data_IF_168536049972
#
_entry.id   IF_168536049972
#
_cell.length_a   1.000
_cell.length_b   1.000
_cell.length_c   1.000
_cell.angle_alpha   90.00
_cell.angle_beta   90.00
_cell.angle_gamma   90.00
#
_symmetry.space_group_name_H-M   'P 1'
#
loop_
_entity.id
_entity.type
_entity.pdbx_description
1 polymer ?
#
# COMPACT_ATOMS: atom_id res chain seq x y z
N UNK A 1 32.87 9.22 2.06
CA UNK A 1 31.56 9.12 1.97
C UNK A 1 31.28 9.41 0.60
N UNK A 2 29.72 8.75 -0.03
CA UNK A 2 29.05 8.98 -0.96
C UNK A 2 28.35 11.53 -0.83
N UNK A 3 28.36 11.61 -1.59
CA UNK A 3 27.57 12.96 -2.15
C UNK A 3 25.94 12.72 -1.51
N UNK A 4 25.70 13.49 -0.49
CA UNK A 4 24.24 13.43 -0.25
C UNK A 4 23.42 14.51 -1.67
N UNK A 5 22.08 13.73 -1.94
CA UNK A 5 21.46 14.43 -3.09
C UNK A 5 20.04 14.87 -2.51
N UNK A 6 19.63 14.52 -1.37
CA UNK A 6 17.88 15.30 -0.72
C UNK A 6 18.89 15.01 1.06
N UNK A 7 18.39 16.07 1.85
CA UNK A 7 18.37 16.46 3.05
C UNK A 7 17.23 17.28 3.48
N UNK A 8 16.40 16.41 4.70
CA UNK A 8 14.87 16.92 5.16
C UNK A 8 16.08 17.36 6.62
N UNK A 9 15.89 18.66 6.69
CA UNK A 9 16.18 19.12 7.90
C UNK A 9 15.20 19.53 8.41
N UNK A 10 14.78 19.06 9.58
CA UNK A 10 13.36 19.54 11.30
C UNK A 10 12.55 19.49 10.49
N UNK A 11 12.03 18.95 9.39
CA UNK A 11 10.52 19.36 8.87
C UNK A 11 8.97 18.55 9.83
N UNK A 12 8.21 19.82 9.58
CA UNK A 12 7.22 19.67 10.76
C UNK A 12 5.84 19.88 9.49
N UNK A 13 5.03 19.53 9.73
CA UNK A 13 3.89 19.59 9.29
C UNK A 13 2.60 19.11 10.04
N UNK A 14 1.33 20.14 10.12
CA UNK A 14 -0.02 19.96 10.91
C UNK A 14 -0.89 19.84 9.74
N UNK A 15 -1.77 18.90 10.25
CA UNK A 15 -2.97 19.23 9.95
C UNK A 15 -4.21 19.29 10.76
N UNK A 16 -5.08 20.60 11.19
CA UNK A 16 -5.60 20.44 11.90
C UNK A 16 -4.80 20.80 12.89
N UNK A 17 -6.00 19.65 13.85
CA UNK A 17 -5.41 19.75 15.31
C UNK A 17 -4.16 18.71 15.40
N UNK A 18 -3.70 17.75 14.68
CA UNK A 18 -2.79 17.02 14.37
C UNK A 18 -1.69 17.01 14.34
N UNK A 19 -0.15 16.51 14.51
CA UNK A 19 1.33 16.87 14.09
C UNK A 19 1.44 15.23 13.50
N UNK A 20 1.43 15.91 11.94
CA UNK A 20 1.91 14.67 10.98
C UNK A 20 3.49 14.15 11.07
N UNK A 21 3.99 15.26 10.91
CA UNK A 21 5.70 15.27 10.92
C UNK A 21 5.84 16.38 12.08
N UNK A 22 6.86 15.64 13.22
CA UNK A 22 7.64 16.51 14.19
C UNK A 22 9.46 16.27 14.27
N UNK A 23 10.12 17.50 13.58
CA UNK A 23 11.10 17.56 13.30
C UNK A 23 11.75 16.09 12.88
N UNK A 24 11.28 15.93 11.81
CA UNK A 24 12.04 15.07 11.01
C UNK A 24 13.00 15.38 10.24
N UNK A 25 14.10 14.59 10.26
CA UNK A 25 15.71 14.98 9.45
C UNK A 25 16.04 13.30 9.07
N UNK A 26 16.29 13.39 7.72
CA UNK A 26 16.78 12.66 6.84
C UNK A 26 17.41 12.60 5.98
N UNK A 27 18.98 12.48 5.36
CA UNK A 27 19.38 12.44 4.47
C UNK A 27 19.60 10.96 3.54
N UNK A 28 19.61 11.42 1.90
CA UNK A 28 19.26 10.24 1.01
C UNK A 28 21.16 10.62 0.27
N UNK A 29 21.73 9.30 -0.37
CA UNK A 29 23.17 9.41 -1.09
C UNK A 29 23.07 8.76 -2.50
N UNK A 30 23.96 9.82 -3.36
CA UNK A 30 24.55 9.24 -3.99
C UNK A 30 24.55 7.67 -4.42
N UNK A 31 23.46 6.53 -5.14
CA UNK A 31 23.52 5.53 -5.28
C UNK A 31 23.13 4.78 -4.13
N UNK A 32 22.60 5.44 -3.39
CA UNK A 32 22.36 4.83 -1.84
C UNK A 32 20.29 4.45 -2.16
N UNK A 33 19.60 3.33 -1.33
CA UNK A 33 18.43 3.10 -1.45
C UNK A 33 18.56 2.73 0.57
N UNK A 34 17.77 3.98 0.57
CA UNK A 34 17.10 4.15 1.89
C UNK A 34 15.51 3.40 2.03
N UNK A 35 15.13 2.35 2.78
CA UNK A 35 14.09 2.02 3.04
C UNK A 35 13.36 2.91 4.33
N UNK A 36 12.65 3.81 4.01
CA UNK A 36 11.18 4.32 4.68
C UNK A 36 10.03 3.44 5.48
N UNK A 37 10.52 3.27 6.69
CA UNK A 37 9.34 2.17 7.14
C UNK A 37 8.59 2.75 8.33
N UNK A 38 7.40 2.08 9.12
CA UNK A 38 6.77 2.51 9.87
C UNK A 38 5.21 2.01 9.63
N UNK A 39 4.33 1.95 10.50
CA UNK A 39 3.34 1.92 11.04
C UNK A 39 2.37 2.95 10.12
N UNK A 40 0.69 2.14 9.97
CA UNK A 40 0.17 3.38 9.06
C UNK A 40 -0.10 4.79 9.88
N UNK A 41 -0.29 5.50 9.21
CA UNK A 41 0.03 7.14 10.15
C UNK A 41 1.03 7.09 10.69
N UNK A 42 2.22 6.35 10.87
CA UNK A 42 3.40 7.19 10.85
C UNK A 42 3.84 8.19 10.24
N UNK A 43 3.44 9.20 9.14
CA UNK A 43 3.78 10.06 8.80
C UNK A 43 4.78 9.97 7.25
N UNK A 44 4.69 8.80 6.74
CA UNK A 44 6.17 8.60 5.26
C UNK A 44 5.57 8.65 4.61
N UNK A 45 4.13 8.85 4.16
CA UNK A 45 2.85 9.44 3.04
C UNK A 45 3.33 10.78 3.09
N UNK A 46 3.08 11.55 4.42
CA UNK A 46 3.03 12.99 4.32
C UNK A 46 4.64 13.62 3.91
N UNK A 47 5.36 12.63 4.77
CA UNK A 47 7.19 13.18 4.19
C UNK A 47 7.58 13.17 2.88
N UNK A 48 7.00 12.08 1.73
CA UNK A 48 6.85 11.59 0.57
C UNK A 48 6.08 13.31 0.04
N UNK A 49 4.98 13.65 0.50
CA UNK A 49 4.31 14.04 -0.18
C UNK A 49 4.44 15.58 -0.08
N UNK A 50 5.71 15.90 0.66
CA UNK A 50 5.93 17.24 1.30
C UNK A 50 7.24 17.34 0.17
N UNK A 51 8.12 16.71 0.11
CA UNK A 51 8.83 16.33 -0.83
C UNK A 51 8.94 16.49 -2.23
N UNK A 52 7.40 16.18 -2.69
CA UNK A 52 6.77 16.02 -3.97
C UNK A 52 6.13 17.91 -3.96
N UNK A 53 6.12 18.47 -2.76
CA UNK A 53 5.62 19.69 -2.80
C UNK A 53 4.03 19.71 -3.01
N UNK A 54 3.19 18.54 -2.66
CA UNK A 54 1.72 18.86 -2.60
C UNK A 54 1.45 19.15 -1.41
N UNK A 55 2.26 18.66 -0.33
CA UNK A 55 1.75 19.37 0.87
C UNK A 55 2.93 20.62 1.44
N UNK A 56 2.74 21.58 1.70
CA UNK A 56 3.61 22.43 2.20
C UNK A 56 4.24 22.33 3.49
N UNK A 57 5.48 22.05 3.63
CA UNK A 57 6.01 22.12 4.80
C UNK A 57 5.58 23.46 6.10
N UNK A 58 5.18 22.97 7.57
CA UNK A 58 4.88 24.64 8.19
C UNK A 58 6.25 24.66 8.55
N UNK A 59 7.79 23.72 9.04
CA UNK A 59 8.57 24.54 9.44
C UNK A 59 10.06 23.45 9.07
N UNK A 60 11.34 23.82 9.01
CA UNK A 60 12.37 23.11 8.51
C UNK A 60 12.56 23.38 6.55
N UNK A 61 13.71 22.71 6.26
CA UNK A 61 14.23 22.74 5.44
C UNK A 61 14.04 21.49 4.19
N UNK A 62 13.99 21.60 3.03
CA UNK A 62 14.40 20.33 2.23
C UNK A 62 15.69 20.51 1.35
N UNK A 63 17.41 20.34 0.60
CA UNK A 63 17.82 20.39 0.25
C UNK A 63 18.19 19.71 -0.65
N UNK A 64 18.66 19.96 -1.87
CA UNK A 64 19.13 18.94 -3.08
C UNK A 64 20.33 19.35 -3.45
N UNK A 65 21.15 18.89 -3.30
CA UNK A 65 22.95 19.18 -3.20
C UNK A 65 23.06 20.28 -2.61
N UNK A 66 22.91 20.23 -1.18
CA UNK A 66 22.90 21.59 -0.31
C UNK A 66 22.43 22.80 -0.90
N UNK A 67 21.49 22.58 -1.92
CA UNK A 67 20.43 24.06 -2.21
C UNK A 67 19.48 23.94 -1.92
N UNK A 68 18.53 24.83 -1.32
CA UNK A 68 17.01 24.83 -0.93
C UNK A 68 16.31 24.43 -2.04
N UNK A 69 15.60 23.28 -1.88
CA UNK A 69 14.78 22.49 -2.50
C UNK A 69 13.02 22.94 -2.72
N UNK A 70 12.90 23.19 -3.59
CA UNK A 70 11.59 23.56 -3.96
C UNK A 70 10.87 22.60 -5.12
N UNK A 71 9.85 21.79 -4.60
CA UNK A 71 9.40 20.93 -6.02
C UNK A 71 8.88 21.92 -7.04
N UNK A 72 9.48 21.44 -8.02
CA UNK A 72 8.79 21.92 -9.43
C UNK A 72 7.89 21.04 -10.57
N UNK A 73 6.75 21.48 -10.79
CA UNK A 73 6.29 20.74 -11.73
C UNK A 73 6.91 20.24 -12.86
N UNK A 74 6.65 18.78 -13.25
CA UNK A 74 7.79 18.62 -14.17
C UNK A 74 7.15 19.90 -15.30
N UNK A 75 8.37 20.48 -16.33
CA UNK A 75 8.02 20.94 -17.32
C UNK A 75 8.93 20.23 -18.99
N UNK A 76 8.39 19.99 -19.81
CA UNK A 76 8.85 19.92 -20.59
C UNK A 76 10.64 19.64 -21.47
N UNK A 77 10.88 19.06 -21.55
CA UNK A 77 12.48 19.08 -21.52
C UNK A 77 13.28 19.63 -21.03
N UNK A 78 13.02 19.30 -19.40
CA UNK A 78 13.57 20.20 -18.40
C UNK A 78 13.56 18.63 -17.18
N UNK A 79 15.29 18.39 -16.81
CA UNK A 79 15.35 17.48 -15.90
C UNK A 79 14.47 17.53 -14.89
N UNK A 80 14.10 16.16 -14.22
CA UNK A 80 13.43 16.40 -12.90
C UNK A 80 14.68 16.01 -11.80
N UNK A 81 14.55 17.09 -10.70
CA UNK A 81 15.83 16.39 -9.64
C UNK A 81 15.45 14.87 -8.87
N UNK A 82 14.02 14.89 -8.81
CA UNK A 82 13.00 14.13 -7.70
C UNK A 82 11.69 13.24 -8.80
N UNK A 83 11.92 12.28 -8.81
CA UNK A 83 10.94 11.44 -9.99
C UNK A 83 10.17 10.60 -8.63
N UNK A 84 9.13 10.82 -8.95
CA UNK A 84 7.89 9.79 -8.09
C UNK A 84 6.95 8.83 -8.69
N UNK A 85 7.31 7.61 -8.04
CA UNK A 85 6.13 5.90 -8.67
C UNK A 85 5.20 5.86 -7.56
N UNK A 86 3.88 6.20 -7.30
CA UNK A 86 3.01 5.60 -6.34
C UNK A 86 2.82 4.65 -6.50
N UNK A 87 1.96 4.05 -5.42
CA UNK A 87 1.34 2.61 -5.69
C UNK A 87 0.60 2.57 -7.02
N UNK A 88 -0.54 3.27 -7.45
CA UNK A 88 -1.36 3.27 -8.46
C UNK A 88 -0.88 3.89 -9.48
N UNK A 89 0.86 3.98 -9.59
CA UNK A 89 1.53 4.05 -11.09
C UNK A 89 1.44 5.13 -11.44
N UNK A 90 0.25 5.67 -11.64
CA UNK A 90 -0.75 7.27 -12.49
C UNK A 90 0.10 7.28 -14.08
N UNK A 91 -0.38 5.58 -14.17
CA UNK A 91 0.08 5.91 -15.77
C UNK A 91 -1.52 5.75 -16.72
N UNK A 92 -1.87 6.25 -17.83
CA UNK A 92 -2.85 6.44 -18.39
C UNK A 92 -2.99 4.75 -18.89
N UNK A 93 -3.95 4.32 -19.03
CA UNK A 93 -3.96 2.86 -19.73
C UNK A 93 -4.44 2.84 -20.69
N UNK A 94 -5.15 3.38 -21.91
CA UNK A 94 -5.84 3.35 -22.93
C UNK A 94 -4.66 4.17 -24.20
N UNK A 95 -3.45 4.68 -23.32
CA UNK A 95 -2.44 5.42 -24.23
C UNK A 95 -1.18 4.39 -24.12
N UNK A 96 -0.28 3.85 -24.99
CA UNK A 96 0.77 3.56 -25.09
C UNK A 96 1.53 4.30 -24.15
N UNK A 97 2.52 2.65 -24.45
CA UNK A 97 4.07 2.95 -23.44
C UNK A 97 4.97 4.22 -23.80
N UNK A 98 4.70 4.57 -25.48
CA UNK A 98 5.58 5.97 -25.55
C UNK A 98 4.93 7.04 -25.48
N UNK A 99 3.55 7.01 -25.06
CA UNK A 99 2.72 8.19 -24.61
C UNK A 99 2.95 8.29 -23.42
N UNK A 100 2.69 7.64 -22.59
CA UNK A 100 3.00 7.56 -21.04
C UNK A 100 4.50 8.31 -20.82
N UNK A 101 5.04 8.03 -21.36
CA UNK A 101 7.18 8.40 -21.10
C UNK A 101 6.95 9.85 -21.67
N UNK A 102 5.86 10.07 -22.74
CA UNK A 102 5.65 11.42 -23.53
C UNK A 102 5.36 12.39 -22.71
N UNK A 103 4.45 11.94 -22.02
CA UNK A 103 3.64 12.86 -20.88
C UNK A 103 4.47 13.57 -20.34
N UNK A 104 5.59 12.59 -19.43
CA UNK A 104 6.17 13.14 -18.52
C UNK A 104 7.55 14.00 -18.91
N UNK A 105 8.23 13.36 -19.92
CA UNK A 105 9.64 14.86 -21.07
C UNK A 105 9.14 15.56 -21.45
N UNK A 106 7.73 15.64 -21.79
CA UNK A 106 7.52 16.57 -23.52
C UNK A 106 6.92 15.87 -24.60
N UNK A 107 6.19 15.93 -25.23
CA UNK A 107 6.45 15.76 -26.68
C UNK A 107 7.29 16.30 -27.14
N UNK A 108 8.26 16.27 -28.32
CA UNK A 108 9.18 16.45 -29.09
C UNK A 108 8.53 16.63 -30.43
N UNK A 109 8.44 17.78 -30.91
CA UNK A 109 7.57 18.86 -32.13
C UNK A 109 8.84 18.92 -33.14
N UNK A 110 8.11 18.61 -34.16
CA UNK A 110 8.80 18.92 -35.58
C UNK A 110 7.42 20.04 -36.56
N UNK A 111 8.16 21.12 -37.04
CA UNK A 111 7.57 21.65 -37.54
C UNK A 111 5.95 22.34 -36.94
N UNK A 112 5.75 22.26 -35.82
CA UNK A 112 4.26 22.76 -35.29
C UNK A 112 3.67 21.50 -34.33
N UNK A 113 3.74 20.03 -34.96
CA UNK A 113 3.65 18.93 -35.03
C UNK A 113 4.02 17.83 -34.08
N UNK A 114 3.47 16.78 -33.38
CA UNK A 114 3.99 16.02 -32.47
C UNK A 114 5.26 15.21 -33.70
N UNK A 115 6.36 14.92 -32.57
CA UNK A 115 6.92 13.75 -33.66
C UNK A 115 6.99 11.83 -33.31
N UNK A 116 5.91 11.82 -33.25
CA UNK A 116 5.90 10.35 -32.98
C UNK A 116 6.83 9.63 -32.95
N UNK A 117 7.79 9.36 -34.10
CA UNK A 117 9.12 8.59 -34.20
C UNK A 117 10.26 9.28 -32.63
N UNK A 118 10.10 10.19 -32.62
CA UNK A 118 11.34 10.62 -31.45
C UNK A 118 10.48 10.26 -30.30
N UNK A 119 9.32 10.77 -30.08
CA UNK A 119 8.36 9.70 -28.97
C UNK A 119 8.84 8.14 -28.63
N UNK A 120 8.76 7.47 -29.58
CA UNK A 120 8.65 5.95 -29.86
C UNK A 120 10.42 5.73 -29.49
N UNK A 121 11.05 6.61 -29.91
CA UNK A 121 12.58 6.36 -30.09
C UNK A 121 13.06 6.86 -28.08
N UNK A 122 12.53 7.73 -27.83
CA UNK A 122 12.67 8.50 -26.50
C UNK A 122 12.15 7.01 -25.23
N UNK A 123 11.01 6.59 -25.64
CA UNK A 123 10.50 5.26 -24.59
C UNK A 123 11.07 4.20 -24.77
N UNK A 124 11.70 3.93 -25.78
CA UNK A 124 12.81 3.02 -25.87
C UNK A 124 14.13 3.25 -25.04
N UNK A 125 14.13 4.52 -25.64
CA UNK A 125 15.69 4.46 -24.44
C UNK A 125 15.33 4.49 -23.13
N UNK A 126 14.49 4.68 -22.74
CA UNK A 126 13.80 4.57 -21.20
C UNK A 126 13.69 3.60 -20.73
N UNK A 127 12.38 2.76 -21.92
CA UNK A 127 12.89 0.99 -21.75
C UNK A 127 13.87 0.46 -21.03
N UNK A 128 14.97 0.75 -21.87
CA UNK A 128 16.43 0.29 -22.25
C UNK A 128 17.25 0.47 -20.72
N UNK A 129 16.65 1.60 -20.30
CA UNK A 129 17.50 1.82 -18.89
C UNK A 129 16.89 1.07 -17.46
N UNK A 130 15.72 0.34 -17.98
CA UNK A 130 15.27 -0.16 -16.72
C UNK A 130 15.45 -1.82 -16.96
N UNK A 131 15.66 -2.27 -18.28
CA UNK A 131 16.16 -3.73 -19.29
C UNK A 131 14.61 -3.94 -19.93
N UNK A 132 14.06 -3.46 -20.32
CA UNK A 132 12.80 -4.31 -20.77
C UNK A 132 12.85 -3.65 -22.42
N UNK A 133 12.29 -4.26 -23.02
CA UNK A 133 12.45 -4.27 -24.96
C UNK A 133 11.31 -4.94 -25.50
N UNK A 134 10.01 -4.82 -24.29
CA UNK A 134 8.77 -4.66 -25.65
C UNK A 134 8.45 -3.17 -26.07
N UNK A 135 7.57 -3.47 -27.11
CA UNK A 135 7.23 -2.16 -28.26
C UNK A 135 6.50 -0.94 -27.48
N UNK A 136 7.51 0.24 -27.36
CA UNK A 136 6.75 1.42 -27.40
C UNK A 136 4.84 1.84 -27.47
N UNK A 137 4.85 1.09 -28.61
CA UNK A 137 3.51 1.00 -29.63
C UNK A 137 2.42 0.29 -28.32
N UNK A 138 3.05 -0.58 -27.44
CA UNK A 138 1.84 -1.19 -26.89
C UNK A 138 0.94 -0.34 -25.75
N UNK A 139 -0.39 -0.63 -26.05
CA UNK A 139 -1.25 0.01 -24.52
C UNK A 139 -0.52 -0.36 -23.24
N UNK A 140 -0.99 0.50 -22.43
CA UNK A 140 -0.52 0.10 -20.91
C UNK A 140 -1.40 -0.97 -20.52
N UNK A 141 -2.17 -1.10 -20.98
CA UNK A 141 -4.07 -1.91 -20.77
C UNK A 141 -3.05 -3.08 -20.62
N UNK A 142 -2.87 -3.66 -21.63
CA UNK A 142 -2.34 -4.79 -22.11
C UNK A 142 -1.27 -5.60 -21.29
N UNK A 143 -0.27 -4.53 -20.55
CA UNK A 143 1.21 -4.61 -20.05
C UNK A 143 0.33 -5.42 -18.61
N UNK A 144 1.18 -6.85 -18.20
CA UNK A 144 1.29 -6.83 -17.01
C UNK A 144 1.33 -6.03 -15.82
N UNK A 145 1.21 -5.86 -14.85
CA UNK A 145 1.18 -5.00 -13.74
C UNK A 145 2.91 -5.03 -13.08
N UNK A 146 3.47 -6.10 -13.34
CA UNK A 146 4.93 -5.82 -13.19
C UNK A 146 6.15 -4.79 -14.49
N UNK A 147 5.59 -5.14 -15.45
CA UNK A 147 5.72 -4.66 -17.18
C UNK A 147 4.73 -2.74 -16.63
N UNK A 148 4.24 -2.68 -16.18
CA UNK A 148 3.45 -1.11 -15.86
C UNK A 148 4.56 -0.42 -15.03
N UNK A 149 4.63 -1.35 -14.20
CA UNK A 149 5.65 -1.03 -12.96
C UNK A 149 7.02 -0.52 -13.74
N UNK A 150 7.32 -1.51 -14.13
CA UNK A 150 8.57 -1.05 -15.08
C UNK A 150 8.68 0.06 -15.83
N UNK A 151 7.46 0.38 -16.37
CA UNK A 151 6.55 1.49 -17.43
C UNK A 151 6.77 2.70 -16.70
N UNK A 152 6.51 2.57 -15.15
CA UNK A 152 6.30 4.35 -14.54
C UNK A 152 7.52 3.90 -14.15
N UNK A 153 8.33 3.31 -14.26
CA UNK A 153 10.21 3.64 -13.64
C UNK A 153 10.80 4.36 -14.65
N UNK A 154 10.69 3.41 -15.99
CA UNK A 154 11.26 4.26 -16.96
C UNK A 154 10.82 5.64 -17.45
N UNK A 155 9.42 5.67 -17.44
CA UNK A 155 9.07 7.05 -16.88
C UNK A 155 9.60 8.19 -16.55
N UNK A 156 9.81 7.61 -14.92
CA UNK A 156 10.41 8.71 -14.18
C UNK A 156 12.00 8.81 -14.11
N UNK A 157 12.70 8.15 -14.83
CA UNK A 157 13.99 8.19 -15.46
C UNK A 157 14.01 9.12 -16.64
N UNK A 158 13.47 8.17 -17.21
CA UNK A 158 13.16 9.44 -19.07
C UNK A 158 13.13 11.00 -18.68
N UNK A 159 12.83 11.41 -17.08
CA UNK A 159 12.86 12.53 -16.94
C UNK A 159 15.01 13.18 -16.20
N UNK A 160 15.36 12.20 -16.31
CA UNK A 160 16.73 12.39 -15.91
C UNK A 160 16.98 12.64 -14.29
N UNK A 161 16.36 12.48 -13.83
CA UNK A 161 15.94 12.36 -12.06
C UNK A 161 17.28 11.59 -11.55
N UNK A 162 17.79 12.51 -10.25
CA UNK A 162 18.78 11.70 -9.52
C UNK A 162 18.39 11.07 -8.26
N UNK A 163 16.84 11.58 -7.90
CA UNK A 163 16.43 10.72 -6.80
C UNK A 163 15.01 10.26 -7.40
N UNK A 164 14.91 8.76 -7.15
CA UNK A 164 13.68 8.09 -7.31
C UNK A 164 12.65 7.52 -5.72
N UNK A 165 11.69 7.95 -5.66
CA UNK A 165 10.88 7.58 -4.37
C UNK A 165 10.19 6.70 -5.24
N UNK A 166 9.97 5.33 -4.50
CA UNK A 166 9.22 4.20 -5.18
C UNK A 166 8.26 3.80 -3.62
N UNK A 167 7.08 4.54 -3.72
CA UNK A 167 5.90 4.28 -2.61
C UNK A 167 5.26 2.87 -2.64
N UNK A 168 5.61 1.69 -1.66
CA UNK A 168 4.67 0.25 -2.27
C UNK A 168 5.01 -0.26 -3.70
N UNK A 169 5.63 -0.21 -4.33
CA UNK A 169 6.23 -0.65 -5.88
C UNK A 169 5.94 -2.18 -6.16
N UNK A 170 5.91 -3.24 -4.93
CA UNK A 170 5.61 -4.47 -4.83
C UNK A 170 4.58 -4.57 -4.37
N UNK A 171 3.71 -4.33 -3.90
CA UNK A 171 2.10 -4.26 -3.24
C UNK A 171 1.17 -5.46 -3.47
N UNK A 172 1.38 -5.89 -4.68
CA UNK A 172 0.70 -6.34 -5.86
C UNK A 172 1.12 -7.27 -6.73
N UNK A 173 2.69 -7.34 -6.10
CA UNK A 173 3.55 -8.12 -7.18
C UNK A 173 3.71 -9.76 -6.86
N UNK A 174 3.45 -10.25 -7.65
CA UNK A 174 4.35 -12.10 -7.20
C UNK A 174 5.72 -11.74 -6.92
N UNK A 175 6.07 -12.83 -6.20
CA UNK A 175 7.33 -12.73 -5.29
C UNK A 175 8.80 -12.93 -7.10
N UNK A 176 8.45 -13.95 -8.43
CA UNK A 176 9.51 -13.64 -9.12
C UNK A 176 9.37 -12.60 -10.17
N UNK A 177 8.12 -11.37 -9.73
CA UNK A 177 8.59 -10.06 -10.53
C UNK A 177 8.61 -8.73 -9.44
N UNK A 178 8.99 -9.32 -8.43
CA UNK A 178 9.55 -8.68 -7.15
C UNK A 178 10.90 -8.85 -7.65
N UNK A 179 11.67 -9.64 -7.54
CA UNK A 179 13.11 -9.99 -8.40
C UNK A 179 13.57 -9.30 -10.00
N UNK A 180 12.24 -9.25 -10.59
CA UNK A 180 12.94 -8.17 -12.05
C UNK A 180 12.63 -6.96 -11.43
N UNK A 181 12.16 -6.43 -10.81
CA UNK A 181 11.59 -4.96 -10.15
C UNK A 181 13.30 -4.37 -9.68
N UNK A 182 13.69 -5.68 -8.73
CA UNK A 182 14.73 -5.09 -8.36
C UNK A 182 16.38 -5.53 -9.35
N UNK A 183 15.90 -6.23 -9.95
CA UNK A 183 16.87 -6.26 -10.84
C UNK A 183 17.22 -4.43 -11.99
N UNK A 184 15.92 -4.12 -11.67
CA UNK A 184 15.89 -2.98 -13.21
C UNK A 184 16.48 -1.66 -12.01
N UNK A 185 16.27 -1.71 -10.64
CA UNK A 185 16.89 -0.98 -9.43
C UNK A 185 18.29 -1.23 -9.50
N UNK A 186 18.70 -1.83 -9.56
CA UNK A 186 20.33 -2.17 -9.47
C UNK A 186 21.48 -1.50 -10.55
N UNK A 187 20.92 -1.13 -11.56
CA UNK A 187 21.75 -0.04 -12.68
C UNK A 187 21.89 1.06 -12.40
N UNK A 188 20.30 1.72 -12.17
CA UNK A 188 20.17 2.81 -11.11
C UNK A 188 20.92 3.29 -10.51
N UNK A 189 21.23 2.27 -9.23
CA UNK A 189 22.00 2.68 -8.64
C UNK A 189 22.91 2.82 -8.49
N UNK A 190 23.78 2.15 -9.51
CA UNK A 190 25.22 2.17 -10.16
C UNK A 190 25.39 3.55 -10.77
N UNK A 191 24.47 4.10 -11.42
CA UNK A 191 24.68 5.15 -12.10
C UNK A 191 24.39 6.62 -10.76
N UNK A 192 24.78 6.16 -9.46
CA UNK A 192 24.03 7.35 -8.60
C UNK A 192 22.89 7.56 -8.69
N UNK A 193 22.11 7.11 -9.06
CA UNK A 193 20.40 7.37 -8.86
C UNK A 193 20.22 6.97 -7.06
N UNK A 194 19.75 8.32 -5.83
CA UNK A 194 19.72 7.48 -4.98
C UNK A 194 17.79 7.34 -4.69
N UNK A 195 17.62 7.03 -4.17
CA UNK A 195 16.37 5.84 -3.93
C UNK A 195 15.73 5.91 -2.39
N UNK A 196 14.33 6.56 -2.61
CA UNK A 196 13.95 6.31 -1.06
C UNK A 196 12.77 5.08 -1.66
N UNK A 197 12.91 4.01 -0.95
CA UNK A 197 12.15 3.02 -0.92
C UNK A 197 10.67 2.49 0.21
N UNK A 198 9.82 3.02 0.34
CA UNK A 198 8.89 2.44 0.86
C UNK A 198 8.13 1.44 0.83
N UNK A 199 8.26 0.53 1.69
CA UNK A 199 7.39 -0.47 2.47
C UNK A 199 7.09 -1.07 3.21
N UNK A 200 6.29 -2.13 3.56
CA UNK A 200 5.64 -2.78 4.58
C UNK A 200 6.32 -4.60 4.63
N UNK A 201 7.28 -4.80 3.62
CA UNK A 201 7.73 -6.00 3.70
C UNK A 201 9.18 -5.99 3.96
N UNK A 202 9.54 -6.74 5.33
CA UNK A 202 11.15 -6.27 5.58
C UNK A 202 11.71 -7.71 4.88
N UNK A 203 11.34 -8.55 4.51
CA UNK A 203 12.27 -9.50 3.18
C UNK A 203 12.68 -8.77 2.44
N UNK A 204 11.69 -8.03 2.13
CA UNK A 204 12.29 -7.06 0.65
C UNK A 204 13.16 -5.89 0.68
N UNK A 205 13.46 -5.39 2.16
CA UNK A 205 14.01 -3.96 2.77
C UNK A 205 15.15 -4.84 2.73
N UNK A 206 15.62 -6.27 3.34
CA UNK A 206 16.83 -6.59 3.62
C UNK A 206 17.60 -7.28 2.22
N UNK A 207 17.27 -7.19 0.94
CA UNK A 207 17.43 -7.74 0.19
C UNK A 207 17.73 -6.23 -0.51
N UNK A 208 17.24 -4.94 -0.72
CA UNK A 208 17.59 -3.96 -1.48
C UNK A 208 18.34 -3.17 -0.87
N UNK A 209 17.97 -2.53 -0.01
CA UNK A 209 18.16 -1.27 0.78
C UNK A 209 19.39 -1.17 1.27
N UNK A 210 20.24 0.00 1.66
CA UNK A 210 21.39 0.16 2.35
C UNK A 210 21.20 0.79 3.45
N UNK A 211 20.52 1.55 4.00
CA UNK A 211 19.92 1.69 5.19
C UNK A 211 18.61 1.71 5.47
N UNK A 212 17.76 1.94 6.47
CA UNK A 212 16.68 1.82 7.42
C UNK A 212 16.42 2.88 7.61
N UNK A 213 15.45 3.95 7.39
CA UNK A 213 15.03 5.04 8.09
C UNK A 213 12.90 4.76 9.09
N UNK A 214 13.19 4.14 10.26
CA UNK A 214 12.56 4.22 10.71
C UNK A 214 11.44 5.31 11.32
N UNK A 215 10.36 5.67 10.82
CA UNK A 215 9.48 6.63 11.54
C UNK A 215 7.98 5.92 12.66
N UNK A 216 7.68 6.28 13.31
CA UNK A 216 6.70 6.59 14.44
C UNK A 216 6.21 7.62 14.76
N UNK A 217 4.97 8.37 14.70
CA UNK A 217 4.00 8.80 15.27
C UNK A 217 4.38 10.31 14.71
N UNK A 218 4.99 10.45 13.26
CA UNK A 218 5.20 11.51 13.00
C UNK A 218 6.64 12.13 12.88
N UNK A 219 8.15 10.86 13.69
CA UNK A 219 8.96 10.99 14.31
C UNK A 219 9.97 10.11 13.57
N UNK A 220 11.04 10.54 13.58
CA UNK A 220 12.11 9.64 12.68
C UNK A 220 13.09 9.05 14.00
N UNK A 221 12.50 7.50 14.29
CA UNK A 221 13.13 6.99 15.24
C UNK A 221 14.43 6.45 15.46
N UNK A 222 14.72 5.88 13.90
CA UNK A 222 16.50 5.01 13.83
C UNK A 222 16.67 5.92 12.39
N UNK A 223 17.79 5.45 11.80
CA UNK A 223 17.98 5.76 11.13
C UNK A 223 19.65 4.82 11.16
N UNK A 224 19.23 3.60 10.41
CA UNK A 224 20.74 2.57 10.91
C UNK A 224 20.54 1.99 9.20
N UNK A 225 22.51 1.47 9.21
CA UNK A 225 22.42 0.45 7.91
C UNK A 225 21.58 -1.03 8.10
N UNK A 226 21.29 -1.61 6.86
CA UNK A 226 20.80 -2.72 7.07
C UNK A 226 21.67 -4.31 7.44
N UNK A 227 22.60 -3.90 7.10
CA UNK A 227 23.65 -5.17 7.50
C UNK A 227 23.67 -4.65 9.35
N UNK A 228 23.53 -3.84 10.21
CA UNK A 228 23.77 -3.50 11.14
C UNK A 228 22.06 -3.63 12.04
N UNK A 229 21.10 -4.77 11.59
CA UNK A 229 19.83 -4.46 11.86
C UNK A 229 19.46 -5.78 11.73
N UNK A 230 18.23 -6.32 12.33
CA UNK A 230 17.81 -7.30 12.20
C UNK A 230 16.12 -7.03 12.27
N UNK A 231 15.69 -8.31 11.18
CA UNK A 231 14.15 -8.21 11.41
C UNK A 231 12.77 -8.12 12.49
N UNK A 232 13.69 -8.70 13.37
CA UNK A 232 12.97 -8.39 14.86
C UNK A 232 13.66 -7.08 15.82
N UNK A 233 14.46 -6.12 15.32
CA UNK A 233 14.85 -5.37 15.77
C UNK A 233 13.96 -4.27 14.92
N UNK A 234 14.17 -3.94 13.70
CA UNK A 234 12.74 -3.16 13.22
C UNK A 234 11.58 -3.07 13.22
N UNK A 235 11.30 -4.53 13.57
CA UNK A 235 9.64 -4.98 14.10
C UNK A 235 9.56 -3.61 15.41
N UNK A 236 10.55 -4.09 16.36
CA UNK A 236 10.49 -3.59 17.90
C UNK A 236 10.24 -1.90 17.50
N UNK A 237 11.24 -1.35 16.49
CA UNK A 237 11.68 -0.24 16.88
C UNK A 237 10.03 0.10 15.40
N UNK A 238 9.57 -0.33 14.86
CA UNK A 238 8.39 0.27 13.99
C UNK A 238 6.94 -0.01 14.65
N UNK A 239 6.84 -0.86 15.97
CA UNK A 239 5.56 -1.17 16.73
C UNK A 239 6.09 -0.24 18.18
N UNK A 240 7.24 0.49 18.50
CA UNK A 240 7.73 0.41 19.60
C UNK A 240 7.37 0.17 21.10
N UNK A 241 7.50 -1.33 20.96
CA UNK A 241 7.40 -2.65 21.98
C UNK A 241 7.86 -3.46 21.61
N UNK A 242 8.58 -4.33 22.32
CA UNK A 242 9.24 -5.52 21.88
C UNK A 242 8.11 -6.57 20.86
N UNK A 243 8.21 -7.35 19.86
CA UNK A 243 7.08 -7.65 19.03
C UNK A 243 6.42 -9.15 20.46
N UNK A 244 7.20 -9.79 21.24
CA UNK A 244 6.63 -10.80 22.24
C UNK A 244 5.55 -9.89 23.03
N UNK A 245 5.92 -8.97 23.52
CA UNK A 245 4.19 -7.83 24.34
C UNK A 245 3.83 -7.96 23.25
N UNK A 246 3.68 -7.76 21.77
CA UNK A 246 1.96 -7.58 21.52
C UNK A 246 1.22 -8.83 21.50
N UNK A 247 1.90 -10.19 21.55
CA UNK A 247 0.91 -10.93 21.84
C UNK A 247 1.67 -12.13 23.16
N UNK A 248 0.96 -11.24 24.06
CA UNK A 248 0.58 -11.59 25.25
C UNK A 248 -0.73 -12.74 25.05
N UNK A 249 0.08 -14.04 25.07
CA UNK A 249 -1.06 -15.19 24.47
C UNK A 249 -2.06 -15.39 25.56
N UNK A 250 -3.30 -14.54 25.71
CA UNK A 250 -4.42 -14.61 26.50
C UNK A 250 -3.97 -16.68 26.44
N UNK A 251 -4.15 -17.15 27.87
CA UNK A 251 -4.38 -18.47 28.35
C UNK A 251 -5.92 -18.50 27.53
N UNK A 252 -6.19 -19.16 25.99
CA UNK A 252 -6.85 -19.38 25.83
C UNK A 252 -7.55 -20.71 26.40
N UNK A 253 -8.49 -20.97 27.17
CA UNK A 253 -9.10 -22.39 27.72
C UNK A 253 -10.01 -23.05 26.25
N UNK A 254 -9.73 -23.54 26.58
CA UNK A 254 -10.36 -25.04 25.38
C UNK A 254 -11.97 -24.63 25.96
N UNK A 255 -12.80 -23.54 25.07
CA UNK A 255 -14.18 -23.67 25.04
C UNK A 255 -15.00 -24.56 24.62
N UNK A 256 -16.46 -24.92 24.37
CA UNK A 256 -17.03 -25.81 23.77
C UNK A 256 -17.04 -25.36 22.31
N UNK A 257 -17.14 -26.09 21.56
CA UNK A 257 -17.07 -26.13 20.15
C UNK A 257 -18.37 -25.30 19.87
N UNK A 258 -18.31 -24.47 18.98
CA UNK A 258 -19.88 -23.67 18.44
C UNK A 258 -19.75 -23.47 17.16
N UNK A 259 -18.85 -23.18 16.11
CA UNK A 259 -18.81 -23.41 14.76
C UNK A 259 -18.25 -24.68 14.30
N UNK A 260 -19.45 -25.73 13.56
CA UNK A 260 -18.90 -26.56 12.96
C UNK A 260 -19.28 -26.89 11.18
N UNK A 261 -17.95 -26.81 10.46
CA UNK A 261 -18.29 -26.83 8.88
C UNK A 261 -18.31 -28.32 8.48
N UNK A 262 -18.77 -28.61 7.41
CA UNK A 262 -18.83 -30.10 7.05
C UNK A 262 -18.92 -30.14 5.31
N UNK A 263 -18.02 -30.18 4.67
CA UNK A 263 -18.32 -30.28 3.64
C UNK A 263 -18.61 -28.97 2.23
N UNK A 264 -17.82 -28.08 3.44
CA UNK A 264 -18.64 -26.94 2.48
C UNK A 264 -17.54 -26.65 0.94
N UNK A 265 -18.96 -26.05 0.10
CA UNK A 265 -18.15 -26.27 -1.36
C UNK A 265 -18.70 -24.89 -1.92
N UNK A 266 -17.83 -23.91 -2.42
CA UNK A 266 -18.05 -22.67 -2.86
C UNK A 266 -17.22 -22.36 -4.31
N UNK A 267 -18.05 -22.81 -5.19
CA UNK A 267 -17.70 -22.22 -6.34
C UNK A 267 -16.61 -23.49 -7.04
N UNK A 268 -15.30 -23.46 -7.38
CA UNK A 268 -14.34 -24.25 -7.62
C UNK A 268 -13.25 -24.42 -5.57
N UNK A 269 -13.72 -24.28 -4.84
CA UNK A 269 -13.40 -23.93 -3.10
C UNK A 269 -14.08 -25.25 -2.66
N UNK A 270 -13.49 -26.52 -2.38
CA UNK A 270 -13.75 -27.20 -1.14
C UNK A 270 -13.34 -28.77 -1.92
N UNK A 271 -13.81 -30.14 -1.17
CA UNK A 271 -15.36 -29.46 -0.17
C UNK A 271 -13.63 -29.20 1.20
N UNK A 272 -14.31 -28.14 2.27
CA UNK A 272 -13.71 -27.75 2.99
C UNK A 272 -14.36 -28.12 4.58
N UNK A 273 -13.61 -28.79 5.95
CA UNK A 273 -13.99 -29.16 6.89
C UNK A 273 -12.89 -28.42 7.84
N UNK A 274 -13.51 -27.52 9.00
CA UNK A 274 -13.23 -27.18 10.33
C UNK A 274 -14.22 -26.63 11.26
N UNK A 275 -13.90 -26.91 12.54
CA UNK A 275 -14.24 -26.68 13.66
C UNK A 275 -13.86 -25.73 14.29
N UNK A 276 -14.85 -24.60 14.80
CA UNK A 276 -14.15 -22.90 16.01
C UNK A 276 -14.78 -23.46 17.20
N UNK A 277 -13.52 -23.36 18.41
CA UNK A 277 -14.24 -23.10 19.61
C UNK A 277 -14.76 -21.83 19.69
N UNK A 278 -15.46 -21.80 21.65
CA UNK A 278 -15.99 -20.30 22.21
C UNK A 278 -14.40 -20.03 22.43
N UNK A 279 -13.94 -18.89 21.62
CA UNK A 279 -13.07 -17.88 22.22
C UNK A 279 -11.74 -18.10 21.25
N UNK A 280 -12.13 -18.91 20.41
CA UNK A 280 -11.14 -19.42 19.35
C UNK A 280 -10.74 -18.39 18.32
N UNK A 281 -9.68 -18.07 17.97
CA UNK A 281 -9.26 -17.67 16.43
C UNK A 281 -8.58 -18.69 15.79
N UNK A 282 -9.41 -19.12 14.71
CA UNK A 282 -9.11 -19.89 13.59
C UNK A 282 -8.37 -19.00 12.45
N UNK A 283 -7.21 -19.57 12.16
CA UNK A 283 -6.64 -18.76 10.70
C UNK A 283 -6.91 -19.59 9.43
N UNK A 284 -7.61 -18.99 8.66
CA UNK A 284 -7.68 -20.09 6.96
C UNK A 284 -6.47 -19.14 6.57
N UNK A 285 -5.26 -20.13 6.21
CA UNK A 285 -4.05 -19.79 5.32
C UNK A 285 -4.25 -20.22 4.03
N UNK A 286 -3.43 -20.11 2.72
CA UNK A 286 -3.25 -20.58 1.91
C UNK A 286 -2.80 -19.46 0.83
N UNK A 287 -2.04 -20.19 -0.37
CA UNK A 287 -2.21 -19.13 -1.63
C UNK A 287 -2.95 -18.23 -2.67
N UNK A 288 -2.40 -17.17 -2.85
CA UNK A 288 -3.18 -16.68 -3.54
C UNK A 288 -4.19 -16.91 -4.29
N UNK A 289 -5.78 -16.80 -3.70
CA UNK A 289 -6.54 -17.25 -5.07
C UNK A 289 -7.01 -18.95 -4.29
N UNK A 290 -6.69 -19.31 -3.21
CA UNK A 290 -6.78 -20.80 -2.74
C UNK A 290 -8.00 -21.12 -2.50
N UNK A 291 -8.94 -19.41 -2.21
CA UNK A 291 -10.11 -19.62 -1.41
C UNK A 291 -10.94 -19.74 -0.29
N UNK A 292 -9.77 -18.87 0.31
CA UNK A 292 -10.21 -18.56 1.89
C UNK A 292 -10.90 -17.63 2.26
N UNK A 293 -11.13 -16.75 1.21
CA UNK A 293 -12.39 -15.34 0.86
C UNK A 293 -13.72 -15.87 0.84
N UNK A 294 -13.35 -16.62 -0.39
CA UNK A 294 -14.94 -17.01 -0.99
C UNK A 294 -15.60 -18.13 0.20
N UNK A 295 -14.47 -18.96 1.27
CA UNK A 295 -15.37 -19.72 2.72
C UNK A 295 -15.58 -18.55 3.78
N UNK A 296 -14.98 -17.62 3.93
CA UNK A 296 -15.63 -16.04 4.28
C UNK A 296 -17.15 -16.03 4.02
N UNK A 297 -16.97 -15.43 2.86
CA UNK A 297 -18.19 -14.55 2.25
C UNK A 297 -19.53 -15.77 2.07
N UNK A 298 -19.00 -17.17 2.45
CA UNK A 298 -20.15 -18.31 2.09
C UNK A 298 -20.84 -18.48 3.56
N UNK A 299 -19.59 -18.32 4.51
CA UNK A 299 -20.33 -18.47 6.07
C UNK A 299 -20.70 -17.32 6.43
N UNK A 300 -21.01 -16.26 5.51
CA UNK A 300 -21.76 -15.19 5.93
C UNK A 300 -22.80 -14.86 4.97
N UNK A 301 -23.46 -15.68 3.73
CA UNK A 301 -24.56 -15.98 3.08
C UNK A 301 -24.06 -14.74 2.07
N UNK A 302 -22.86 -14.37 1.25
CA UNK A 302 -22.69 -13.66 0.59
C UNK A 302 -22.52 -14.40 -0.89
N UNK A 303 -22.17 -15.35 -0.46
CA UNK A 303 -22.07 -16.49 -1.97
C UNK A 303 -22.63 -17.50 -1.58
N UNK A 304 -23.35 -18.85 -2.90
CA UNK A 304 -23.68 -19.80 -2.53
C UNK A 304 -22.82 -21.18 -2.12
N UNK A 305 -23.28 -21.64 -1.44
CA UNK A 305 -22.49 -22.81 -0.91
C UNK A 305 -23.23 -24.03 -1.16
N UNK A 306 -22.29 -25.24 -1.09
CA UNK A 306 -22.96 -26.50 -0.54
C UNK A 306 -22.01 -27.32 0.93
N UNK A 307 -23.19 -27.95 1.60
CA UNK A 307 -22.63 -28.63 2.48
C UNK A 307 -23.09 -28.53 3.78
N UNK A 308 -22.83 -28.43 4.90
CA UNK A 308 -23.55 -28.43 6.29
C UNK A 308 -22.90 -27.31 7.28
N UNK A 309 -23.54 -26.28 7.91
CA UNK A 309 -22.57 -25.54 8.62
C UNK A 309 -23.84 -25.50 10.03
N UNK A 310 -23.22 -25.61 11.19
CA UNK A 310 -24.11 -25.45 12.54
C UNK A 310 -23.20 -24.59 13.43
N UNK A 311 -23.99 -24.40 14.02
CA UNK A 311 -23.30 -23.15 15.31
C UNK A 311 -24.12 -23.90 17.10
N UNK A 312 -23.76 -24.22 17.72
CA UNK A 312 -23.65 -24.79 18.85
C UNK A 312 -24.88 -25.83 18.42
N UNK A 313 -24.23 -26.74 17.14
CA UNK A 313 -25.11 -28.05 16.95
C UNK A 313 -26.60 -27.77 16.50
N UNK A 314 -26.70 -26.35 16.48
CA UNK A 314 -27.85 -25.88 14.97
C UNK A 314 -27.09 -25.65 13.62
N UNK A 315 -27.81 -26.90 12.80
CA UNK A 315 -27.88 -25.87 11.48
C UNK A 315 -28.17 -24.58 11.56
N UNK A 316 -27.04 -23.93 10.67
CA UNK A 316 -27.13 -22.08 10.35
C UNK A 316 -27.80 -22.40 8.90
N UNK A 317 -29.16 -21.33 8.96
CA UNK A 317 -29.64 -20.70 7.93
C UNK A 317 -28.58 -19.88 7.09
N UNK A 318 -27.72 -19.43 5.87
CA UNK A 318 -26.88 -19.32 5.45
C UNK A 318 -27.34 -18.72 3.99
N UNK A 319 -28.82 -18.93 3.78
CA UNK A 319 -29.58 -18.31 2.39
C UNK A 319 -29.38 -16.95 1.85
N UNK A 320 -28.60 -16.23 2.74
CA UNK A 320 -28.61 -14.76 3.05
C UNK A 320 -28.23 -13.96 3.60
N UNK A 321 -27.21 -13.14 3.28
CA UNK A 321 -26.44 -12.29 4.52
C UNK A 321 -27.74 -11.48 5.82
N UNK A 322 -28.73 -11.56 5.64
CA UNK A 322 -29.77 -11.25 7.06
C UNK A 322 -30.00 -12.29 7.71
N UNK A 323 -30.09 -13.47 6.63
CA UNK A 323 -30.00 -14.76 7.70
C UNK A 323 -28.64 -14.98 8.31
N UNK A 324 -27.70 -14.57 8.28
CA UNK A 324 -26.41 -15.01 8.55
C UNK A 324 -26.49 -13.85 10.01
N UNK A 325 -26.80 -12.71 9.70
CA UNK A 325 -26.52 -11.75 11.05
C UNK A 325 -27.40 -12.13 12.02
N UNK A 326 -28.83 -12.66 11.67
CA UNK A 326 -29.61 -13.29 12.14
C UNK A 326 -29.21 -14.22 13.38
N UNK A 327 -28.42 -14.60 12.61
CA UNK A 327 -27.96 -16.05 13.25
C UNK A 327 -26.53 -15.45 14.22
N UNK A 328 -26.04 -14.55 14.02
CA UNK A 328 -24.93 -13.72 14.99
C UNK A 328 -23.71 -14.03 14.32
N UNK A 329 -23.52 -14.15 12.61
CA UNK A 329 -22.27 -14.59 11.89
C UNK A 329 -22.17 -12.94 11.37
N UNK A 330 -21.25 -12.19 11.40
CA UNK A 330 -20.76 -11.01 11.34
C UNK A 330 -19.51 -11.11 10.37
N UNK A 331 -19.29 -10.00 9.34
CA UNK A 331 -17.89 -10.20 8.07
C UNK A 331 -17.55 -8.74 8.46
N UNK A 332 -15.91 -8.91 8.47
CA UNK A 332 -15.57 -7.86 8.19
C UNK A 332 -14.59 -8.15 6.98
N UNK A 333 -15.04 -7.36 5.55
CA UNK A 333 -14.52 -7.59 4.12
C UNK A 333 -13.09 -7.33 4.37
N UNK A 334 -12.24 -7.80 2.85
CA UNK A 334 -11.17 -7.47 3.01
C UNK A 334 -11.26 -6.15 2.04
N UNK A 335 -12.18 -5.90 1.39
CA UNK A 335 -12.09 -4.35 0.76
C UNK A 335 -12.79 -3.35 1.42
N UNK A 336 -12.40 -2.89 2.58
CA UNK A 336 -12.95 -1.95 3.50
C UNK A 336 -13.81 -0.67 3.18
N UNK A 337 -12.89 -0.31 1.69
CA UNK A 337 -13.45 0.91 0.86
C UNK A 337 -14.89 0.65 -0.05
N UNK A 338 -14.47 -0.57 -0.31
CA UNK A 338 -16.12 -0.97 -1.56
C UNK A 338 -16.68 -1.79 -0.63
N UNK A 339 -16.88 -2.41 0.18
CA UNK A 339 -17.85 -3.89 0.89
C UNK A 339 -18.17 -3.35 2.44
N UNK A 340 -17.45 -2.29 2.80
CA UNK A 340 -17.45 -2.62 4.68
C UNK A 340 -17.44 -0.48 4.76
N UNK A 341 -17.67 -0.40 3.91
CA UNK A 341 -17.75 1.63 4.43
C UNK A 341 -18.08 2.46 3.36
N UNK A 342 -19.52 3.10 3.56
CA UNK A 342 -19.76 4.24 2.64
C UNK A 342 -19.30 5.60 2.96
N UNK A 343 -18.19 5.99 2.12
CA UNK A 343 -17.06 7.10 2.03
C UNK A 343 -17.91 8.19 2.10
N UNK A 344 -19.35 8.72 1.90
CA UNK A 344 -19.57 9.55 1.90
C UNK A 344 -20.23 9.82 2.81
N UNK A 345 -20.64 8.71 3.99
CA UNK A 345 -21.37 9.15 5.15
C UNK A 345 -20.47 9.38 6.64
N UNK A 346 -20.51 10.25 7.56
CA UNK A 346 -20.18 10.32 8.43
C UNK A 346 -19.65 8.82 9.75
N UNK A 347 -18.61 8.52 9.98
CA UNK A 347 -18.68 7.59 11.11
C UNK A 347 -19.74 7.02 11.79
N UNK A 348 -20.38 7.52 12.12
CA UNK A 348 -21.68 7.90 13.23
C UNK A 348 -23.06 7.06 11.91
N UNK A 349 -23.23 7.44 11.20
CA UNK A 349 -23.90 6.75 10.17
C UNK A 349 -23.46 5.96 9.52
N UNK A 350 -22.25 5.10 8.84
CA UNK A 350 -21.48 4.01 8.94
C UNK A 350 -22.23 3.00 9.93
N UNK A 351 -22.17 3.60 11.45
CA UNK A 351 -21.85 2.58 11.90
C UNK A 351 -23.36 1.91 12.48
N UNK A 352 -24.94 3.06 12.30
CA UNK A 352 -25.85 2.80 11.93
C UNK A 352 -26.83 2.38 10.91
N UNK A 353 -25.95 2.33 9.79
CA UNK A 353 -26.53 1.60 8.54
C UNK A 353 -27.36 0.84 8.26
N UNK A 354 -26.94 -0.40 8.90
CA UNK A 354 -28.04 -1.53 9.50
C UNK A 354 -28.51 -1.47 10.97
N UNK A 355 -29.64 -1.11 11.08
CA UNK A 355 -30.22 -1.12 12.26
C UNK A 355 -30.78 -2.68 12.94
N UNK A 356 -30.56 -3.43 12.44
CA UNK A 356 -30.86 -4.68 13.17
C UNK A 356 -29.35 -5.34 13.61
N UNK A 357 -27.89 -4.69 13.03
CA UNK A 357 -26.73 -5.51 13.08
C UNK A 357 -26.81 -4.69 14.74
N UNK A 358 -27.63 -4.05 15.38
CA UNK A 358 -27.66 -2.98 16.59
C UNK A 358 -28.67 -3.58 17.60
N UNK A 359 -29.62 -4.80 17.24
CA UNK A 359 -30.42 -5.44 17.89
C UNK A 359 -31.97 -4.50 17.72
N UNK A 360 -32.13 -3.52 16.55
CA UNK A 360 -33.26 -2.90 15.77
C UNK A 360 -33.75 -2.77 15.16
N UNK A 361 -35.16 -3.16 14.91
CA UNK A 361 -36.15 -3.18 13.76
C UNK A 361 -35.63 -2.10 12.73
N UNK A 362 -36.06 -2.72 11.56
CA UNK A 362 -35.76 -1.95 10.56
C UNK A 362 -36.56 -0.39 10.00
N UNK A 363 -37.46 -0.15 11.06
CA UNK A 363 -38.43 0.82 11.17
C UNK A 363 -37.85 2.05 12.14
N UNK A 364 -36.95 1.68 13.21
CA UNK A 364 -36.51 2.33 14.48
C UNK A 364 -36.13 3.68 13.84
N UNK A 365 -36.34 4.39 14.52
CA UNK A 365 -35.98 6.01 14.44
C UNK A 365 -34.87 5.96 15.90
N UNK A 366 -33.59 6.56 15.93
CA UNK A 366 -33.15 7.13 16.87
C UNK A 366 -32.41 8.16 16.47
N UNK A 367 -32.31 8.89 17.75
CA UNK A 367 -32.23 10.49 17.98
C UNK A 367 -30.84 11.04 17.16
N UNK A 368 -30.62 11.67 16.38
CA UNK A 368 -29.16 12.05 16.25
C UNK A 368 -28.09 12.38 17.67
N UNK A 369 -28.97 12.90 18.68
CA UNK A 369 -27.98 13.03 19.84
C UNK A 369 -27.78 11.91 20.30
N UNK A 370 -28.30 10.66 20.32
CA UNK A 370 -28.08 9.32 21.26
C UNK A 370 -26.86 8.87 20.31
N UNK A 371 -27.49 8.61 18.97
CA UNK A 371 -26.78 8.20 18.17
C UNK A 371 -24.51 8.46 17.83
N UNK A 372 -24.60 9.66 18.71
CA UNK A 372 -23.59 10.58 18.99
C UNK A 372 -22.79 10.25 19.77
N UNK A 373 -24.07 9.72 21.30
CA UNK A 373 -23.77 9.14 21.97
C UNK A 373 -23.11 7.90 22.38
N UNK A 374 -23.71 7.34 21.88
CA UNK A 374 -23.16 5.68 21.31
C UNK A 374 -22.37 5.45 20.45
N UNK A 375 -21.50 6.46 19.61
CA UNK A 375 -20.58 6.45 18.99
C UNK A 375 -19.40 6.79 19.65
N UNK A 376 -19.74 7.19 20.61
CA UNK A 376 -18.70 7.63 21.71
C UNK A 376 -17.91 6.62 22.51
N UNK A 377 -19.09 5.93 23.26
CA UNK A 377 -18.68 4.78 24.00
C UNK A 377 -17.72 3.26 23.20
#
# INVERSE_FOLDING_TARGET
>A
MRPKLIEFIDISKRFGGTMALKSVSLDIHEGEIVALLGENGAGKSTLIKTLAGIHKRDQGTIRFRGEDYHHRPPRPNQPQKVAFIHQDLGLIEWMTVAENVGMAQGFSRRSGLIDWRDTERRAERALALVGCAFDPATRVQDLSRTEKSLVAIARALATEADVLVLDEPTASLPADEVERLFEALRPLRERGVGMIYVSHRLDEVFRIADRVAVMRDGRMVAVKPVAETTPQELVDLIVGRPAHQMFAKSHWQDGPERLKVEDLRCGSVGPVRFEARSGELLGLVGLRGAGQEAVGRALFGAEPFEGNVSLDGKRLDLSSVGAALAAGVGLIARDRTEESVALSLSVRENMYLNPSAVGRGLFSFMKPARESELTQE
#
